data_IF_479234128392
#
_entry.id   IF_479234128392
#
_cell.length_a   1.000
_cell.length_b   1.000
_cell.length_c   1.000
_cell.angle_alpha   90.00
_cell.angle_beta   90.00
_cell.angle_gamma   90.00
#
_symmetry.space_group_name_H-M   'P 1'
#
loop_
_entity.id
_entity.type
_entity.pdbx_description
1 polymer ?
#
# COMPACT_ATOMS: atom_id res chain seq x y z
N UNK A 1 -6.20 5.43 -12.81
CA UNK A 1 -7.08 7.10 -12.67
C UNK A 1 -6.65 7.33 -11.38
N UNK A 2 -6.81 8.57 -10.61
CA UNK A 2 -6.22 9.33 -9.57
C UNK A 2 -7.09 10.07 -9.55
N UNK A 3 -8.18 10.42 -8.16
CA UNK A 3 -9.25 11.61 -7.63
C UNK A 3 -8.57 11.65 -6.20
N UNK A 4 -9.22 12.56 -5.70
CA UNK A 4 -8.80 13.54 -4.59
C UNK A 4 -10.31 13.96 -4.59
N UNK A 5 -11.39 12.88 -4.05
CA UNK A 5 -12.34 13.89 -3.30
C UNK A 5 -12.54 14.89 -2.10
N UNK A 6 -13.59 15.21 -1.75
CA UNK A 6 -14.14 15.89 -0.53
C UNK A 6 -13.40 14.98 1.23
N UNK A 7 -13.01 15.42 1.67
CA UNK A 7 -12.43 14.68 2.39
C UNK A 7 -13.38 14.61 3.97
N UNK A 8 -14.95 15.37 3.66
CA UNK A 8 -15.87 15.75 4.95
C UNK A 8 -15.21 16.26 6.11
N UNK A 9 -13.75 16.90 6.03
CA UNK A 9 -14.02 17.35 7.56
C UNK A 9 -14.70 18.02 8.28
N UNK A 10 -15.81 18.58 7.21
CA UNK A 10 -16.79 19.64 8.49
C UNK A 10 -16.25 21.06 8.62
N UNK A 11 -15.42 21.55 7.52
CA UNK A 11 -15.03 22.69 7.30
C UNK A 11 -16.15 23.59 6.17
N UNK A 12 -16.78 24.47 7.05
CA UNK A 12 -17.79 24.86 5.87
C UNK A 12 -17.52 25.87 4.66
N UNK A 13 -16.03 26.74 5.45
CA UNK A 13 -15.73 27.75 4.27
C UNK A 13 -15.02 27.52 2.89
N UNK A 14 -15.20 26.10 2.29
CA UNK A 14 -14.35 25.86 1.19
C UNK A 14 -15.44 25.84 0.17
N UNK A 15 -14.62 26.54 -1.25
CA UNK A 15 -15.12 26.81 -2.39
C UNK A 15 -15.90 25.21 -2.71
N UNK A 16 -15.28 24.15 -2.63
CA UNK A 16 -15.66 22.58 -2.44
C UNK A 16 -17.06 22.49 -1.42
N UNK A 17 -17.64 23.09 -1.44
CA UNK A 17 -18.70 22.18 0.02
C UNK A 17 -19.18 21.05 0.08
N UNK A 18 -17.98 20.80 1.10
CA UNK A 18 -17.57 19.37 1.87
C UNK A 18 -19.08 18.81 2.77
N UNK A 19 -19.97 20.26 2.48
CA UNK A 19 -21.30 19.73 2.91
C UNK A 19 -21.97 19.67 1.94
N UNK A 20 -22.74 18.41 1.87
CA UNK A 20 -23.89 17.98 0.78
C UNK A 20 -25.05 18.79 0.73
N UNK A 21 -25.12 20.14 1.35
CA UNK A 21 -26.17 21.24 1.71
C UNK A 21 -26.07 21.65 0.26
N UNK A 22 -25.69 21.39 -0.85
CA UNK A 22 -25.82 22.14 -2.45
C UNK A 22 -27.13 21.74 -2.38
N UNK A 23 -27.68 22.96 -2.40
CA UNK A 23 -29.53 22.50 -2.92
C UNK A 23 -30.03 21.24 -3.91
N UNK A 24 -29.01 21.39 -4.95
CA UNK A 24 -29.54 20.15 -5.83
C UNK A 24 -28.93 19.04 -5.54
N UNK A 25 -28.09 18.64 -4.70
CA UNK A 25 -27.65 17.74 -3.78
C UNK A 25 -28.93 17.16 -2.91
N UNK A 26 -29.00 18.22 -1.75
CA UNK A 26 -30.20 18.15 -0.94
C UNK A 26 -31.73 17.50 -1.47
N UNK A 27 -32.37 18.06 -2.61
CA UNK A 27 -33.01 18.27 -3.89
C UNK A 27 -32.53 16.26 -4.28
N UNK A 28 -31.54 16.15 -4.45
CA UNK A 28 -31.70 14.48 -4.96
C UNK A 28 -31.69 13.28 -3.70
N UNK A 29 -30.86 13.65 -2.83
CA UNK A 29 -31.14 13.21 -1.78
C UNK A 29 -32.36 12.73 -1.19
N UNK A 30 -33.31 14.30 -1.37
CA UNK A 30 -34.80 14.04 -0.71
C UNK A 30 -35.41 13.01 -1.90
N UNK A 31 -35.28 13.11 -3.24
CA UNK A 31 -36.06 12.50 -4.28
C UNK A 31 -35.06 10.59 -4.62
N UNK A 32 -34.36 10.29 -4.02
CA UNK A 32 -33.57 9.11 -3.78
C UNK A 32 -33.87 8.48 -2.75
N UNK A 33 -33.45 9.23 -1.35
CA UNK A 33 -33.47 8.46 -0.09
C UNK A 33 -35.06 9.06 0.57
N UNK A 34 -35.32 9.76 0.37
CA UNK A 34 -36.84 10.31 0.83
C UNK A 34 -36.89 10.73 2.06
N UNK A 35 -37.76 10.66 2.80
CA UNK A 35 -37.92 11.69 4.66
C UNK A 35 -36.76 10.75 4.98
N UNK A 36 -35.88 10.01 4.63
CA UNK A 36 -35.17 9.70 5.48
C UNK A 36 -33.80 10.32 5.40
N UNK A 37 -33.57 10.50 4.37
CA UNK A 37 -31.91 11.71 4.18
C UNK A 37 -31.83 12.76 5.11
N UNK A 38 -33.01 13.19 6.07
CA UNK A 38 -32.99 14.45 6.99
C UNK A 38 -32.07 13.63 7.80
N UNK A 39 -32.21 12.60 8.51
CA UNK A 39 -31.34 11.57 9.63
C UNK A 39 -30.25 11.09 9.47
N UNK A 40 -29.58 11.04 8.21
CA UNK A 40 -28.54 10.74 7.53
C UNK A 40 -27.45 11.29 8.40
N UNK A 41 -26.36 11.07 8.72
CA UNK A 41 -25.00 11.35 9.44
C UNK A 41 -24.10 12.13 7.87
N UNK A 42 -23.00 12.48 8.70
CA UNK A 42 -22.24 13.30 7.55
C UNK A 42 -21.64 12.53 6.64
N UNK A 43 -21.57 11.35 7.05
CA UNK A 43 -20.65 9.97 6.59
C UNK A 43 -21.37 9.72 5.38
N UNK A 44 -22.95 9.08 5.54
CA UNK A 44 -24.10 8.58 5.35
C UNK A 44 -23.87 9.73 3.99
N UNK A 45 -24.03 11.19 3.68
CA UNK A 45 -24.09 11.88 2.81
C UNK A 45 -22.91 11.93 1.88
N UNK A 46 -21.80 11.89 2.61
CA UNK A 46 -20.71 11.95 1.89
C UNK A 46 -20.55 10.19 0.56
N UNK A 47 -21.19 9.00 1.70
CA UNK A 47 -21.25 7.87 1.03
C UNK A 47 -22.37 7.86 -0.49
N UNK A 48 -23.45 8.61 -0.18
CA UNK A 48 -24.33 8.78 -1.05
C UNK A 48 -23.72 9.66 -2.46
N UNK A 49 -23.32 10.55 -2.31
CA UNK A 49 -22.57 11.19 -3.42
C UNK A 49 -21.39 10.37 -3.76
N UNK A 50 -20.41 9.55 -3.08
CA UNK A 50 -19.21 9.45 -3.65
C UNK A 50 -19.56 7.47 -4.37
N UNK A 51 -20.36 6.99 -3.76
CA UNK A 51 -20.92 5.85 -4.43
C UNK A 51 -20.99 5.38 -5.58
N UNK A 52 -22.21 6.45 -6.65
CA UNK A 52 -22.49 6.26 -7.66
C UNK A 52 -21.51 6.45 -8.73
N UNK A 53 -20.29 7.72 -8.14
CA UNK A 53 -19.22 7.91 -8.68
C UNK A 53 -18.14 6.81 -8.74
N UNK A 54 -17.69 6.20 -7.89
CA UNK A 54 -16.78 4.91 -7.70
C UNK A 54 -17.33 4.01 -8.48
N UNK A 55 -18.56 3.56 -8.64
CA UNK A 55 -19.19 2.91 -9.38
C UNK A 55 -18.53 3.18 -10.84
N UNK A 56 -19.25 4.52 -11.33
CA UNK A 56 -19.23 4.60 -12.97
C UNK A 56 -16.89 5.01 -13.37
N UNK A 57 -16.31 5.00 -12.08
CA UNK A 57 -14.70 5.14 -11.93
C UNK A 57 -14.76 3.93 -12.41
N UNK A 58 -14.83 3.11 -11.64
CA UNK A 58 -14.62 1.16 -11.86
C UNK A 58 -15.55 0.84 -13.15
N UNK A 59 -16.20 1.58 -13.67
CA UNK A 59 -16.67 1.06 -15.28
C UNK A 59 -15.72 1.49 -16.41
N UNK A 60 -14.97 2.73 -15.82
CA UNK A 60 -14.18 3.38 -16.79
C UNK A 60 -12.77 2.87 -16.71
N UNK A 61 -12.49 2.17 -15.97
CA UNK A 61 -11.15 1.61 -15.68
C UNK A 61 -11.12 0.04 -16.79
N UNK A 62 -9.82 0.57 -17.87
CA UNK A 62 -9.79 -0.78 -18.21
C UNK A 62 -9.71 -1.92 -17.29
N UNK A 63 -9.27 -3.19 -17.95
CA UNK A 63 -9.09 -4.32 -16.85
C UNK A 63 -8.01 -4.63 -16.47
N UNK A 64 -6.82 -3.97 -16.80
CA UNK A 64 -6.08 -3.73 -15.60
C UNK A 64 -5.38 -2.75 -15.52
N UNK A 65 -6.43 -1.85 -15.47
CA UNK A 65 -6.64 -0.94 -14.86
C UNK A 65 -6.12 -0.36 -13.32
N UNK A 66 -5.74 1.01 -12.24
CA UNK A 66 -5.71 0.72 -11.07
C UNK A 66 -6.17 2.31 -10.72
N UNK A 67 -6.93 2.46 -9.49
CA UNK A 67 -7.52 3.89 -9.17
C UNK A 67 -6.66 4.41 -8.22
N UNK A 68 -6.31 5.19 -7.41
CA UNK A 68 -5.71 6.04 -6.72
C UNK A 68 -6.62 7.36 -6.14
N UNK A 69 -6.94 6.93 -4.61
CA UNK A 69 -7.91 7.86 -4.45
C UNK A 69 -7.37 8.50 -2.79
N UNK A 70 -7.26 9.86 -2.75
CA UNK A 70 -6.37 10.73 -2.06
C UNK A 70 -7.86 10.51 -0.56
N UNK A 71 -7.58 10.63 0.51
CA UNK A 71 -8.24 10.82 1.62
C UNK A 71 -7.28 11.01 2.75
N UNK A 72 -8.00 11.54 4.17
CA UNK A 72 -7.66 11.59 5.55
C UNK A 72 -8.38 10.63 6.45
N UNK A 73 -8.27 10.96 7.14
CA UNK A 73 -8.96 9.75 8.75
C UNK A 73 -10.12 10.13 9.02
N UNK A 74 -10.58 11.29 7.82
CA UNK A 74 -12.06 11.59 8.61
C UNK A 74 -13.21 10.46 7.68
N UNK A 75 -12.66 10.16 6.59
CA UNK A 75 -13.48 9.12 5.46
C UNK A 75 -12.33 7.85 4.91
N UNK A 76 -11.51 7.77 5.33
CA UNK A 76 -10.30 6.47 4.80
C UNK A 76 -11.37 5.08 5.33
N UNK A 77 -11.93 5.10 6.37
CA UNK A 77 -12.18 3.14 6.77
C UNK A 77 -13.29 3.60 5.99
N UNK A 78 -14.41 4.61 5.90
CA UNK A 78 -15.69 4.38 4.85
C UNK A 78 -15.48 4.08 3.73
N UNK A 79 -14.62 4.81 3.28
CA UNK A 79 -13.93 4.93 1.79
C UNK A 79 -13.52 2.92 1.48
N UNK A 80 -12.62 3.03 2.27
CA UNK A 80 -12.29 1.18 1.91
C UNK A 80 -13.28 0.57 2.56
N UNK A 81 -14.64 0.69 3.30
CA UNK A 81 -15.30 -0.34 3.06
C UNK A 81 -15.96 -0.33 1.47
N UNK A 82 -16.56 1.03 1.13
CA UNK A 82 -17.40 1.45 -0.24
C UNK A 82 -16.50 0.69 -1.49
N UNK A 83 -15.15 1.05 -1.29
CA UNK A 83 -14.54 0.54 -2.07
C UNK A 83 -14.14 -0.89 -2.61
N UNK A 84 -14.03 -1.91 -1.17
CA UNK A 84 -14.30 -3.09 -1.25
C UNK A 84 -15.39 -3.67 -1.60
N UNK A 85 -16.37 -3.39 -1.54
CA UNK A 85 -18.41 -3.76 -2.23
C UNK A 85 -17.73 -3.38 -3.71
N UNK A 86 -17.25 -2.18 -4.05
CA UNK A 86 -17.59 -1.80 -5.62
C UNK A 86 -16.35 -2.70 -6.21
N UNK A 87 -15.15 -2.66 -6.16
CA UNK A 87 -14.10 -3.05 -6.57
C UNK A 87 -13.75 -4.78 -6.02
N UNK A 88 -14.43 -4.84 -5.13
CA UNK A 88 -13.84 -6.46 -4.60
C UNK A 88 -12.77 -6.09 -3.42
N UNK A 89 -12.46 -6.64 -2.14
CA UNK A 89 -11.69 -7.27 -1.08
C UNK A 89 -10.42 -7.01 -2.04
N UNK A 90 -10.23 -8.32 -2.29
CA UNK A 90 -9.51 -9.35 -3.48
C UNK A 90 -8.45 -7.91 -4.21
N UNK A 91 -9.51 -7.28 -4.72
CA UNK A 91 -8.70 -5.96 -5.49
C UNK A 91 -7.72 -4.92 -4.79
N UNK A 92 -8.02 -4.82 -3.59
CA UNK A 92 -7.40 -3.86 -2.53
C UNK A 92 -5.99 -4.33 -3.00
N UNK A 93 -5.01 -3.34 -3.78
CA UNK A 93 -3.37 -3.71 -4.20
C UNK A 93 -2.85 -2.97 -2.53
N UNK A 94 -3.44 -1.63 -2.18
CA UNK A 94 -2.71 -0.85 -0.74
C UNK A 94 -3.00 0.28 -0.19
N UNK A 95 -2.96 0.69 0.94
CA UNK A 95 -2.83 1.96 1.32
C UNK A 95 -1.39 2.72 1.50
N UNK A 96 -1.39 3.35 0.89
CA UNK A 96 -0.08 4.35 0.93
C UNK A 96 -0.12 5.46 1.63
N UNK A 97 1.10 5.67 2.45
CA UNK A 97 1.32 7.15 3.35
C UNK A 97 2.02 8.26 3.02
N UNK A 98 1.06 9.03 2.33
CA UNK A 98 1.47 10.48 1.84
C UNK A 98 1.60 11.36 2.80
N UNK A 99 2.81 11.44 3.13
CA UNK A 99 3.37 12.72 3.94
C UNK A 99 3.11 14.14 3.73
N UNK A 100 2.15 14.48 4.24
CA UNK A 100 1.88 16.23 3.69
C UNK A 100 2.51 17.64 4.59
N UNK A 101 3.53 16.95 5.53
CA UNK A 101 4.25 17.83 6.58
C UNK A 101 5.38 17.51 7.15
N UNK A 102 6.15 18.18 7.23
CA UNK A 102 7.37 18.03 7.44
C UNK A 102 7.58 18.41 9.25
N UNK A 103 6.50 19.46 9.47
CA UNK A 103 7.48 20.01 10.92
C UNK A 103 5.96 19.50 12.13
N UNK A 104 6.17 18.98 12.94
CA UNK A 104 5.23 19.00 14.11
C UNK A 104 4.33 19.81 14.32
N UNK A 105 3.33 19.78 14.64
CA UNK A 105 2.42 20.89 14.92
C UNK A 105 2.71 21.50 17.01
N UNK A 106 2.97 22.33 17.17
CA UNK A 106 3.23 22.63 18.82
C UNK A 106 2.28 23.24 19.73
N UNK A 107 0.91 23.10 18.23
CA UNK A 107 -0.17 23.48 19.25
C UNK A 107 -1.27 22.85 19.12
N UNK A 108 -0.80 21.62 18.86
CA UNK A 108 -1.84 20.20 18.88
C UNK A 108 -2.07 19.15 20.26
N UNK A 109 -3.13 19.08 21.22
CA UNK A 109 -3.40 18.66 22.39
C UNK A 109 -2.45 16.86 22.10
N UNK A 110 -2.94 16.45 21.30
CA UNK A 110 -2.29 15.07 21.11
C UNK A 110 -1.38 15.05 20.02
N UNK A 111 -1.55 14.14 19.13
CA UNK A 111 -0.66 13.88 18.14
C UNK A 111 -0.68 15.08 16.61
N UNK A 112 0.44 15.37 16.23
CA UNK A 112 0.24 16.26 14.63
C UNK A 112 0.33 14.96 13.70
N UNK A 113 -0.96 15.74 12.97
CA UNK A 113 -1.38 14.73 11.79
C UNK A 113 -0.41 15.22 10.67
N UNK A 114 0.13 14.50 10.16
CA UNK A 114 1.43 15.10 9.18
C UNK A 114 0.96 14.40 7.82
N UNK A 115 0.19 13.32 7.82
CA UNK A 115 0.18 12.35 6.55
C UNK A 115 -1.40 11.98 5.96
N UNK A 116 -1.59 12.17 4.58
CA UNK A 116 -2.82 11.23 3.94
C UNK A 116 -2.74 10.55 3.98
N UNK A 117 -3.38 9.33 3.78
CA UNK A 117 -3.81 8.11 2.88
C UNK A 117 -4.04 7.96 1.26
N UNK A 118 -3.64 7.07 0.75
CA UNK A 118 -4.04 7.44 -0.76
C UNK A 118 -4.12 5.40 -0.74
N UNK A 119 -5.31 5.34 -0.97
CA UNK A 119 -6.04 3.49 -1.11
C UNK A 119 -6.20 3.44 -2.72
N UNK A 120 -5.18 2.52 -2.59
CA UNK A 120 -4.90 1.90 -4.10
C UNK A 120 -5.64 0.31 -4.51
N UNK A 121 -6.87 0.22 -5.70
CA UNK A 121 -7.82 -0.69 -5.64
C UNK A 121 -7.18 -0.85 -7.83
N UNK A 122 -6.69 -2.00 -7.84
CA UNK A 122 -6.94 -2.35 -9.03
C UNK A 122 -8.19 -2.55 -9.63
N UNK A 123 -8.62 -2.73 -10.98
CA UNK A 123 -10.13 -3.31 -11.64
C UNK A 123 -9.85 -4.89 -11.30
N UNK A 124 -8.26 -5.73 -11.71
CA UNK A 124 -8.31 -6.96 -11.78
C UNK A 124 -6.78 -7.11 -11.17
N UNK A 125 -6.72 -7.32 -10.22
CA UNK A 125 -5.43 -7.24 -9.50
C UNK A 125 -4.23 -8.23 -10.23
N UNK A 126 -4.46 -9.31 -10.35
CA UNK A 126 -4.09 -10.22 -11.28
C UNK A 126 -3.14 -9.96 -12.42
N UNK A 127 -4.39 -8.73 -13.42
CA UNK A 127 -3.67 -8.26 -14.54
C UNK A 127 -3.00 -6.79 -14.51
N UNK A 128 -2.91 -6.07 -13.33
CA UNK A 128 -2.01 -5.22 -12.62
C UNK A 128 -0.49 -5.77 -12.25
N UNK A 129 0.55 -4.47 -12.56
CA UNK A 129 1.66 -4.62 -12.64
C UNK A 129 1.71 -3.30 -12.18
N UNK A 130 2.55 -2.69 -11.14
CA UNK A 130 3.18 -1.45 -11.40
C UNK A 130 4.19 -1.50 -12.03
N UNK A 131 4.72 -0.02 -12.55
CA UNK A 131 5.96 0.19 -13.14
C UNK A 131 6.70 0.21 -12.13
N UNK A 132 8.22 -0.41 -12.20
CA UNK A 132 9.18 -0.12 -11.68
C UNK A 132 9.94 0.66 -11.34
N UNK A 133 10.35 1.59 -10.11
CA UNK A 133 11.27 2.79 -10.37
C UNK A 133 12.70 2.25 -11.17
N UNK A 134 13.30 3.51 -11.90
CA UNK A 134 14.88 2.78 -12.55
C UNK A 134 15.69 3.05 -10.88
N UNK A 135 16.12 2.11 -10.72
CA UNK A 135 17.62 1.70 -9.94
C UNK A 135 18.31 3.30 -10.25
N UNK A 136 18.66 3.36 -8.82
CA UNK A 136 19.68 5.03 -8.51
C UNK A 136 20.96 4.11 -9.31
N UNK A 137 22.33 4.95 -9.26
CA UNK A 137 23.55 4.64 -9.86
C UNK A 137 23.82 4.01 -7.68
N UNK A 138 23.19 5.11 -6.80
CA UNK A 138 24.13 4.07 -5.80
C UNK A 138 23.68 2.79 -5.67
N UNK A 139 22.21 2.30 -5.78
CA UNK A 139 21.94 1.50 -5.84
C UNK A 139 23.10 0.14 -6.80
N UNK A 140 23.37 0.96 -7.89
CA UNK A 140 24.15 0.03 -9.09
C UNK A 140 25.43 -0.43 -8.12
N UNK A 141 26.30 0.87 -7.73
CA UNK A 141 27.34 1.19 -7.33
C UNK A 141 27.77 -0.33 -6.17
N UNK A 142 26.50 -0.65 -5.62
CA UNK A 142 26.15 -2.13 -4.70
C UNK A 142 26.49 -3.00 -5.72
N UNK A 143 26.57 -2.92 -6.52
CA UNK A 143 27.08 -4.79 -7.35
C UNK A 143 28.05 -4.33 -8.11
N UNK A 144 29.18 -5.35 -7.85
CA UNK A 144 30.52 -5.44 -8.38
C UNK A 144 30.50 -6.86 -8.94
N UNK A 145 31.84 -7.35 -9.84
CA UNK A 145 32.70 -7.96 -10.15
C UNK A 145 34.02 -8.56 -10.17
N UNK A 146 33.89 -8.73 -8.40
CA UNK A 146 35.80 -8.66 -8.11
C UNK A 146 35.81 -10.33 -8.85
N UNK A 147 35.98 -10.75 -8.73
CA UNK A 147 35.99 -12.57 -8.98
C UNK A 147 36.12 -12.81 -10.72
N UNK A 148 35.55 -11.76 -11.50
CA UNK A 148 35.53 -11.52 -12.60
C UNK A 148 34.08 -13.10 -12.91
N UNK A 149 33.34 -13.23 -12.79
CA UNK A 149 32.03 -14.08 -12.57
C UNK A 149 31.60 -13.62 -13.90
N UNK A 150 31.55 -15.20 -14.83
CA UNK A 150 30.84 -14.52 -16.08
C UNK A 150 29.35 -14.13 -16.07
N UNK A 151 28.65 -14.63 -14.91
CA UNK A 151 27.20 -14.29 -14.87
C UNK A 151 26.76 -12.47 -14.55
N UNK A 152 28.22 -12.02 -14.46
CA UNK A 152 28.22 -10.09 -14.52
C UNK A 152 28.03 -10.41 -13.21
N UNK A 153 27.71 -8.74 -12.35
CA UNK A 153 27.64 -8.01 -11.16
C UNK A 153 26.63 -8.64 -10.33
N UNK A 154 27.78 -8.74 -9.24
CA UNK A 154 26.57 -9.14 -7.98
C UNK A 154 27.04 -8.60 -6.54
N UNK A 155 26.50 -8.57 -6.03
CA UNK A 155 26.21 -8.38 -4.49
C UNK A 155 26.27 -9.49 -3.21
N UNK A 156 26.86 -9.53 -2.33
CA UNK A 156 26.93 -10.54 -0.94
C UNK A 156 24.85 -10.27 -0.18
N UNK A 157 24.41 -10.91 -0.04
CA UNK A 157 23.36 -11.10 1.14
C UNK A 157 23.54 -11.90 1.96
N UNK A 158 23.01 -11.44 3.34
CA UNK A 158 22.83 -12.22 4.21
C UNK A 158 21.71 -13.63 4.05
N UNK A 159 22.59 -14.67 4.20
CA UNK A 159 21.27 -15.97 4.42
C UNK A 159 21.13 -16.15 5.61
N UNK A 160 20.90 -15.37 6.15
CA UNK A 160 20.47 -16.11 7.88
C UNK A 160 19.13 -15.30 8.13
N UNK A 161 18.29 -15.86 8.74
CA UNK A 161 17.10 -15.19 9.32
C UNK A 161 17.26 -15.56 10.68
N UNK A 162 16.17 -15.04 11.26
CA UNK A 162 15.94 -15.24 12.88
C UNK A 162 15.56 -16.59 13.50
N UNK A 163 16.03 -17.17 14.42
CA UNK A 163 16.10 -18.39 14.78
C UNK A 163 14.51 -18.89 15.19
N UNK A 164 13.62 -17.89 16.07
CA UNK A 164 12.08 -18.28 16.22
C UNK A 164 11.50 -18.87 15.44
N UNK A 165 11.88 -18.86 13.88
CA UNK A 165 11.16 -19.19 12.68
C UNK A 165 11.95 -20.40 11.81
N UNK A 166 12.91 -20.92 12.37
CA UNK A 166 13.78 -21.73 11.92
C UNK A 166 13.22 -23.25 11.91
N UNK A 167 13.10 -23.86 11.10
CA UNK A 167 13.50 -25.63 11.33
C UNK A 167 14.56 -26.00 11.31
N UNK A 168 14.51 -27.14 12.07
CA UNK A 168 15.68 -28.29 12.39
C UNK A 168 16.83 -28.43 11.20
N UNK A 169 16.40 -28.09 10.19
CA UNK A 169 17.04 -28.55 8.97
C UNK A 169 17.89 -26.89 8.31
N UNK A 170 17.74 -26.44 9.44
CA UNK A 170 18.14 -24.92 9.04
C UNK A 170 19.51 -24.52 10.16
N UNK A 171 19.65 -25.71 10.96
CA UNK A 171 20.46 -25.00 11.98
C UNK A 171 21.87 -26.08 11.49
N UNK A 172 22.90 -25.92 10.87
CA UNK A 172 24.24 -26.61 10.43
C UNK A 172 25.52 -25.75 10.28
N UNK A 173 26.91 -26.05 10.40
CA UNK A 173 27.78 -25.43 10.43
C UNK A 173 28.13 -25.92 8.27
N UNK A 174 27.96 -24.62 7.73
CA UNK A 174 28.03 -24.59 6.48
C UNK A 174 29.60 -24.25 6.58
N UNK A 175 29.87 -25.49 5.27
CA UNK A 175 30.97 -25.53 4.43
C UNK A 175 31.04 -25.17 3.43
N UNK A 176 31.74 -23.77 2.93
CA UNK A 176 31.74 -23.12 1.78
C UNK A 176 32.59 -24.30 0.70
N UNK A 177 33.09 -23.98 -0.56
CA UNK A 177 33.20 -24.15 -1.70
C UNK A 177 35.20 -24.31 -1.47
N UNK A 178 35.58 -23.54 -0.81
CA UNK A 178 37.23 -22.96 -0.60
C UNK A 178 37.41 -23.59 0.84
N UNK A 179 36.17 -24.51 1.11
CA UNK A 179 36.34 -25.54 2.62
C UNK A 179 36.46 -24.62 3.75
N UNK A 180 36.21 -23.35 3.66
CA UNK A 180 35.97 -22.53 5.27
C UNK A 180 34.58 -22.59 5.51
N UNK A 181 34.89 -23.19 6.81
CA UNK A 181 33.30 -23.50 7.91
C UNK A 181 33.24 -22.26 8.28
N UNK A 182 31.55 -22.06 8.26
CA UNK A 182 30.87 -20.74 8.80
C UNK A 182 29.59 -21.16 9.98
N UNK A 183 29.92 -20.80 11.28
CA UNK A 183 28.52 -20.83 12.22
C UNK A 183 27.61 -20.05 12.48
N UNK A 184 26.57 -20.53 12.26
CA UNK A 184 25.43 -19.49 13.10
C UNK A 184 25.90 -18.18 14.10
N UNK A 185 25.58 -17.17 13.83
CA UNK A 185 25.86 -15.99 14.86
C UNK A 185 24.56 -16.18 15.79
N UNK A 186 24.64 -16.14 17.14
CA UNK A 186 23.53 -15.91 18.15
C UNK A 186 22.25 -15.75 17.77
N UNK A 187 21.00 -16.57 17.98
CA UNK A 187 19.52 -15.98 17.73
C UNK A 187 19.25 -16.13 15.91
N UNK A 188 20.41 -16.59 14.90
CA UNK A 188 20.38 -16.85 14.03
C UNK A 188 20.11 -18.72 13.32
N UNK A 189 19.13 -18.93 11.93
CA UNK A 189 19.13 -19.77 11.52
C UNK A 189 20.19 -19.54 9.90
N UNK A 190 20.11 -20.27 9.06
CA UNK A 190 20.29 -20.45 7.74
C UNK A 190 18.92 -20.38 7.00
N UNK A 191 18.98 -19.24 6.36
CA UNK A 191 17.74 -19.10 5.27
C UNK A 191 17.31 -20.48 4.57
N UNK A 192 18.22 -21.25 4.07
CA UNK A 192 18.05 -22.57 3.58
C UNK A 192 18.27 -23.68 4.42
N UNK A 193 17.36 -24.85 4.14
CA UNK A 193 18.39 -25.93 5.04
C UNK A 193 19.53 -26.73 3.60
N UNK A 194 20.32 -27.36 4.17
CA UNK A 194 21.77 -27.86 4.06
C UNK A 194 21.90 -28.39 2.64
N UNK A 195 20.30 -29.48 2.69
CA UNK A 195 20.39 -29.86 0.93
C UNK A 195 20.39 -29.05 -0.03
N UNK A 196 19.56 -28.21 0.40
CA UNK A 196 18.98 -26.37 -0.36
C UNK A 196 20.33 -25.83 -0.97
N UNK A 197 21.25 -25.54 0.04
CA UNK A 197 22.28 -25.12 -0.52
C UNK A 197 23.53 -25.58 -0.75
N UNK A 198 23.58 -27.02 -0.75
CA UNK A 198 24.22 -27.40 -1.35
C UNK A 198 24.12 -27.39 -3.14
N UNK A 199 22.45 -28.06 -3.02
CA UNK A 199 22.58 -27.57 -4.52
C UNK A 199 22.73 -25.80 -5.48
N UNK A 200 22.49 -25.16 -4.48
CA UNK A 200 22.39 -23.87 -4.82
C UNK A 200 23.77 -23.83 -5.26
N UNK A 201 25.33 -24.55 -4.60
CA UNK A 201 26.51 -23.90 -4.77
C UNK A 201 26.83 -24.80 -5.97
N UNK A 202 25.95 -26.35 -6.12
CA UNK A 202 26.57 -26.64 -7.45
C UNK A 202 25.86 -26.20 -8.72
N UNK A 203 24.85 -25.40 -8.32
CA UNK A 203 24.76 -24.36 -9.79
C UNK A 203 25.42 -23.57 -9.96
#
# INVERSE_FOLDING_TARGET
>A
IYIDPPYNTGNEGWVYNDNVNDPKIKKWLGQVVGKEGEDLSRHDKWLCMMYPRLKLLHRLLANNGVIFVSMDDNEQATLKLVMDEIFGAGNFVTSLVWEKRYSPQNAVKWFSESHDFLLVYAKNKEAWHPNLLKRSEEMNARYRNPDNDPRGVWKPVDSTAQAGHGTQGQFYVLTAPNGKQHTLPNGRCWLYTEPVFQQLVSD
#
